data_IF_840833545743
#
_entry.id   IF_840833545743
#
_cell.length_a   1.000
_cell.length_b   1.000
_cell.length_c   1.000
_cell.angle_alpha   90.00
_cell.angle_beta   90.00
_cell.angle_gamma   90.00
#
_symmetry.space_group_name_H-M   'P 1'
#
loop_
_entity.id
_entity.type
_entity.pdbx_description
1 polymer ?
#
# COMPACT_ATOMS: atom_id res chain seq x y z
N UNK A 1 -20.84 -27.90 -24.96
CA UNK A 1 -19.87 -27.44 -24.14
C UNK A 1 -18.99 -26.88 -24.90
N UNK A 2 -19.42 -25.72 -24.93
CA UNK A 2 -18.11 -24.19 -25.17
C UNK A 2 -18.57 -23.07 -24.83
N UNK A 3 -18.68 -22.74 -23.53
CA UNK A 3 -19.31 -21.06 -22.68
C UNK A 3 -18.07 -20.70 -21.80
N UNK A 4 -17.28 -21.61 -21.88
CA UNK A 4 -15.98 -20.95 -20.69
C UNK A 4 -14.74 -20.15 -21.36
N UNK A 5 -14.78 -20.10 -22.60
CA UNK A 5 -13.65 -19.21 -23.42
C UNK A 5 -13.82 -17.26 -23.46
N UNK A 6 -15.07 -17.09 -23.77
CA UNK A 6 -15.80 -15.81 -23.22
C UNK A 6 -15.75 -15.09 -21.61
N UNK A 7 -15.69 -15.81 -21.21
CA UNK A 7 -15.47 -15.21 -19.98
C UNK A 7 -14.45 -14.76 -19.40
N UNK A 8 -13.02 -15.48 -19.48
CA UNK A 8 -11.84 -15.33 -19.03
C UNK A 8 -10.99 -14.36 -19.45
N UNK A 9 -11.79 -13.57 -20.91
CA UNK A 9 -10.65 -12.68 -21.49
C UNK A 9 -10.89 -11.13 -21.27
N UNK A 10 -11.86 -11.07 -20.30
CA UNK A 10 -12.96 -9.71 -19.95
C UNK A 10 -12.43 -9.63 -18.57
N UNK A 11 -12.29 -10.87 -17.47
CA UNK A 11 -11.67 -11.21 -16.21
C UNK A 11 -9.96 -11.31 -16.11
N UNK A 12 -9.52 -11.61 -17.27
CA UNK A 12 -7.81 -11.56 -17.00
C UNK A 12 -7.30 -10.22 -17.56
N UNK A 13 -7.84 -9.68 -18.35
CA UNK A 13 -7.15 -8.71 -18.25
C UNK A 13 -7.58 -7.31 -17.23
N UNK A 14 -8.56 -7.25 -16.74
CA UNK A 14 -8.77 -6.35 -15.62
C UNK A 14 -8.21 -7.38 -14.53
N UNK A 15 -7.54 -7.99 -14.36
CA UNK A 15 -6.53 -8.42 -13.12
C UNK A 15 -4.89 -8.51 -13.68
N UNK A 16 -4.94 -8.62 -14.45
CA UNK A 16 -3.30 -8.66 -15.11
C UNK A 16 -3.14 -6.93 -15.03
N UNK A 17 -3.70 -6.07 -15.98
CA UNK A 17 -4.23 -4.64 -15.47
C UNK A 17 -4.08 -4.11 -14.16
N UNK A 18 -4.67 -4.61 -12.93
CA UNK A 18 -4.43 -4.52 -11.45
C UNK A 18 -3.18 -4.87 -11.25
N UNK A 19 -2.72 -5.65 -11.42
CA UNK A 19 -1.79 -6.66 -10.84
C UNK A 19 0.10 -5.32 -11.36
N UNK A 20 -0.38 -5.30 -12.47
CA UNK A 20 0.62 -4.19 -13.24
C UNK A 20 0.70 -2.95 -12.47
N UNK A 21 -0.21 -2.31 -12.18
CA UNK A 21 -0.63 -1.13 -11.52
C UNK A 21 -0.52 -1.10 -9.94
N UNK A 22 -0.36 -2.18 -9.34
CA UNK A 22 -0.04 -2.13 -7.92
C UNK A 22 1.38 -2.11 -8.03
N UNK A 23 2.12 -3.05 -9.14
CA UNK A 23 3.69 -3.55 -8.98
C UNK A 23 4.49 -1.74 -9.40
N UNK A 24 3.52 -1.07 -10.38
CA UNK A 24 4.26 0.27 -11.05
C UNK A 24 4.07 1.00 -9.75
N UNK A 25 2.72 1.12 -8.84
CA UNK A 25 2.97 2.15 -7.65
C UNK A 25 4.03 1.67 -6.80
N UNK A 26 3.79 0.36 -6.88
CA UNK A 26 5.07 -0.15 -5.33
C UNK A 26 6.32 0.43 -6.19
N UNK A 27 7.06 -0.02 -7.33
CA UNK A 27 8.11 0.27 -7.68
C UNK A 27 8.32 2.07 -7.51
N UNK A 28 7.40 2.58 -8.24
CA UNK A 28 7.05 3.98 -7.80
C UNK A 28 7.02 4.83 -6.24
N UNK A 29 6.31 3.84 -5.11
CA UNK A 29 6.47 4.65 -4.07
C UNK A 29 7.37 3.76 -2.75
N UNK A 30 8.95 3.01 -3.40
CA UNK A 30 10.07 2.03 -2.88
C UNK A 30 10.95 3.22 -3.63
N UNK A 31 10.58 3.95 -5.24
CA UNK A 31 11.39 4.65 -5.10
C UNK A 31 11.89 6.54 -4.13
N UNK A 32 10.23 6.66 -3.82
CA UNK A 32 10.20 8.09 -3.69
C UNK A 32 9.98 7.22 -1.78
N UNK A 33 9.95 6.84 -1.08
CA UNK A 33 10.15 6.17 0.04
C UNK A 33 11.50 5.70 0.40
N UNK A 34 12.47 5.35 -0.33
CA UNK A 34 14.01 5.41 -0.30
C UNK A 34 14.56 6.70 -0.70
N UNK A 35 14.03 7.81 -1.36
CA UNK A 35 14.42 9.23 -1.04
C UNK A 35 14.37 10.17 -0.02
N UNK A 36 13.07 9.34 0.86
CA UNK A 36 12.24 10.21 2.09
C UNK A 36 13.60 9.89 3.21
N UNK A 37 13.65 8.78 3.07
CA UNK A 37 14.75 8.23 4.69
C UNK A 37 15.28 7.14 4.15
N UNK A 38 16.61 6.43 4.47
CA UNK A 38 17.35 5.09 4.28
C UNK A 38 16.50 3.87 4.91
N UNK A 39 15.81 4.19 6.00
CA UNK A 39 14.86 3.39 7.09
C UNK A 39 13.80 3.46 5.85
N UNK A 40 13.15 3.95 5.60
CA UNK A 40 12.11 4.04 4.73
C UNK A 40 12.32 2.97 3.27
N UNK A 41 13.32 2.63 2.89
CA UNK A 41 13.80 1.76 1.90
C UNK A 41 13.82 0.43 2.38
N UNK A 42 13.78 -0.04 4.05
CA UNK A 42 13.70 -1.57 4.41
C UNK A 42 12.95 -2.51 4.05
N UNK A 43 13.17 -3.62 3.42
CA UNK A 43 12.73 -4.18 2.55
C UNK A 43 11.18 -5.19 4.03
N UNK A 44 11.56 -5.07 5.14
CA UNK A 44 10.31 -5.72 5.65
C UNK A 44 9.38 -4.79 6.12
N UNK A 45 9.57 -3.10 6.30
CA UNK A 45 8.79 -2.06 6.30
C UNK A 45 7.86 -1.91 5.25
N UNK A 46 8.69 -1.90 3.90
CA UNK A 46 7.65 -1.76 2.87
C UNK A 46 6.78 -3.15 2.64
N UNK A 47 7.41 -4.13 2.90
CA UNK A 47 6.35 -5.63 3.12
C UNK A 47 5.25 -4.96 3.43
N UNK A 48 5.38 -4.97 5.33
CA UNK A 48 4.55 -4.14 5.83
C UNK A 48 3.50 -3.21 5.40
N UNK A 49 3.92 -1.95 4.56
CA UNK A 49 2.85 -1.01 3.80
C UNK A 49 2.29 -1.39 3.04
N UNK A 50 2.56 -2.72 1.80
CA UNK A 50 2.23 -3.65 1.00
C UNK A 50 1.21 -4.30 1.38
N UNK A 51 1.33 -5.08 2.07
CA UNK A 51 0.57 -6.21 2.95
C UNK A 51 -1.24 -5.87 3.51
N UNK A 52 -0.77 -4.32 4.01
CA UNK A 52 -1.59 -3.89 4.73
C UNK A 52 -1.83 -1.98 3.82
N UNK A 53 -3.10 -2.12 3.69
CA UNK A 53 -3.32 -0.19 3.29
C UNK A 53 -3.32 0.68 4.37
N UNK A 54 -3.06 0.60 5.58
CA UNK A 54 -2.76 0.49 7.08
C UNK A 54 -2.39 0.29 7.78
N UNK A 55 -1.18 1.08 8.25
CA UNK A 55 0.27 0.47 9.01
C UNK A 55 -0.49 1.43 10.24
N UNK A 56 0.49 0.69 11.63
CA UNK A 56 0.53 0.86 13.04
C UNK A 56 1.78 1.00 13.52
N UNK A 57 2.01 2.33 13.92
CA UNK A 57 3.54 2.33 14.60
C UNK A 57 4.24 0.91 15.18
N UNK A 58 2.95 0.34 16.17
CA UNK A 58 3.67 -1.11 16.71
C UNK A 58 3.73 -2.04 15.61
N UNK A 59 2.86 -2.15 14.59
CA UNK A 59 3.13 -3.23 13.53
C UNK A 59 4.71 -3.21 12.87
N UNK A 60 5.31 -1.53 12.63
CA UNK A 60 6.23 -1.62 12.02
C UNK A 60 7.47 -1.73 13.28
N UNK A 61 7.71 -1.60 14.20
CA UNK A 61 8.02 -1.90 15.27
C UNK A 61 8.34 -3.32 15.13
N UNK A 62 7.22 -4.47 15.38
CA UNK A 62 7.07 -5.85 15.41
C UNK A 62 7.38 -6.20 14.47
N UNK A 63 7.61 -5.69 13.46
CA UNK A 63 8.05 -6.37 12.12
C UNK A 63 9.64 -6.03 12.07
N UNK A 64 9.78 -4.73 12.17
CA UNK A 64 10.73 -4.00 11.41
C UNK A 64 12.34 -4.43 12.86
N UNK A 65 11.33 -4.88 13.89
CA UNK A 65 12.47 -5.18 14.90
C UNK A 65 13.26 -4.00 15.25
N UNK A 66 12.38 -2.69 15.40
CA UNK A 66 12.68 -1.42 15.63
C UNK A 66 11.76 -0.71 16.84
N UNK A 67 12.65 0.43 17.83
CA UNK A 67 12.54 1.31 18.89
C UNK A 67 11.25 1.81 17.93
N UNK A 68 10.68 2.53 18.80
CA UNK A 68 8.98 2.98 18.40
C UNK A 68 9.36 4.77 17.84
N UNK A 69 10.49 5.32 18.70
CA UNK A 69 10.89 6.76 18.06
C UNK A 69 11.51 6.13 16.33
N UNK A 70 12.10 5.17 15.76
CA UNK A 70 12.83 4.58 14.70
C UNK A 70 11.20 4.67 13.42
N UNK A 71 10.63 3.70 14.29
CA UNK A 71 9.33 3.11 13.38
C UNK A 71 8.57 4.70 13.50
N UNK A 72 8.14 5.73 14.39
CA UNK A 72 7.78 6.76 13.88
C UNK A 72 8.41 7.42 13.53
N UNK A 73 9.71 8.02 13.20
CA UNK A 73 10.33 8.73 11.98
C UNK A 73 9.97 8.24 10.86
N UNK A 74 10.56 7.13 10.62
CA UNK A 74 10.05 6.77 9.20
C UNK A 74 8.49 6.97 8.65
N UNK A 75 7.82 6.22 9.32
CA UNK A 75 6.29 6.94 9.06
C UNK A 75 5.86 8.09 8.60
N UNK A 76 6.88 9.02 9.60
CA UNK A 76 6.66 10.65 9.19
C UNK A 76 7.48 11.47 8.70
N UNK A 77 8.58 10.34 8.44
CA UNK A 77 9.57 11.03 6.90
C UNK A 77 8.49 10.88 5.66
N UNK A 78 7.73 9.23 5.86
CA UNK A 78 6.83 9.24 4.67
C UNK A 78 5.50 10.07 4.54
N UNK A 79 5.02 10.03 5.22
CA UNK A 79 3.96 11.32 5.52
C UNK A 79 4.14 12.67 5.22
N UNK A 80 5.74 13.27 5.28
CA UNK A 80 5.78 14.72 5.18
C UNK A 80 6.17 14.81 3.25
N UNK A 81 7.05 13.46 3.11
CA UNK A 81 6.61 13.38 1.34
C UNK A 81 5.07 13.42 0.90
N UNK A 82 3.81 13.33 1.41
CA UNK A 82 2.68 13.00 0.64
C UNK A 82 2.45 11.37 0.62
N UNK A 83 3.45 10.95 0.79
CA UNK A 83 3.22 9.13 0.52
C UNK A 83 2.45 8.39 1.33
N UNK A 84 2.27 9.18 2.60
CA UNK A 84 1.31 8.25 3.64
C UNK A 84 0.48 9.41 4.20
N UNK A 85 -0.87 9.24 4.44
CA UNK A 85 -1.55 10.24 5.39
C UNK A 85 -1.28 9.78 6.94
N UNK A 86 -1.44 10.44 7.94
CA UNK A 86 -1.39 10.64 8.85
C UNK A 86 -2.48 10.47 9.53
N UNK A 87 -3.64 9.60 10.29
CA UNK A 87 -4.58 9.80 10.61
C UNK A 87 -4.88 9.11 12.32
N UNK A 88 -5.46 10.26 12.96
CA UNK A 88 -5.17 9.98 14.35
C UNK A 88 -6.88 9.41 15.10
N UNK A 89 -6.65 8.26 15.28
CA UNK A 89 -7.64 7.33 15.86
C UNK A 89 -7.49 6.96 17.23
N UNK A 90 -8.57 7.48 18.14
CA UNK A 90 -8.37 7.62 19.38
C UNK A 90 -7.26 7.69 19.80
N UNK A 91 -6.53 6.94 20.65
CA UNK A 91 -4.82 6.80 21.60
C UNK A 91 -3.96 6.35 20.53
N UNK A 92 -3.68 6.12 19.33
CA UNK A 92 -3.37 5.60 18.30
C UNK A 92 -3.23 6.44 16.72
N UNK A 93 -1.83 6.24 16.39
CA UNK A 93 -1.61 7.10 15.02
C UNK A 93 -1.54 5.61 14.03
N UNK A 94 -2.53 5.51 13.31
CA UNK A 94 -2.59 5.25 11.52
C UNK A 94 -2.13 5.97 10.65
N UNK A 95 -1.62 5.56 9.82
CA UNK A 95 -0.66 6.00 8.16
C UNK A 95 -1.15 4.83 7.28
N UNK A 96 -1.54 5.96 6.43
CA UNK A 96 -2.56 5.37 5.52
C UNK A 96 -2.01 5.52 3.83
N UNK A 97 -1.76 4.10 3.41
CA UNK A 97 -1.59 4.60 2.13
C UNK A 97 -2.39 4.82 0.95
N UNK A 98 -2.62 6.25 1.05
CA UNK A 98 -3.90 6.61 0.14
C UNK A 98 -4.04 6.38 -1.27
N UNK A 99 -2.89 6.41 -2.01
CA UNK A 99 -2.91 6.04 -3.18
C UNK A 99 -3.25 4.26 -3.44
N UNK A 100 -2.39 3.66 -2.84
CA UNK A 100 -2.98 2.06 -2.32
C UNK A 100 -4.37 1.50 -2.37
N UNK A 101 -5.02 2.44 -1.41
CA UNK A 101 -6.29 2.03 -0.86
C UNK A 101 -7.07 2.96 -2.04
N UNK A 102 -6.71 3.95 -2.77
CA UNK A 102 -7.50 4.41 -3.90
C UNK A 102 -7.46 3.22 -5.21
N UNK A 103 -6.22 2.47 -5.51
CA UNK A 103 -5.97 1.68 -6.50
C UNK A 103 -7.25 0.47 -6.20
N UNK A 104 -7.41 0.27 -4.70
CA UNK A 104 -8.07 -0.74 -3.99
C UNK A 104 -9.25 -0.86 -4.61
N UNK A 105 -10.03 0.26 -3.92
CA UNK A 105 -11.49 1.09 -3.93
C UNK A 105 -11.94 1.14 -5.17
N UNK A 106 -11.46 1.92 -6.26
CA UNK A 106 -11.69 2.40 -7.33
C UNK A 106 -12.41 1.23 -8.55
N UNK A 107 -12.68 -0.12 -7.70
CA UNK A 107 -13.22 -0.82 -8.62
C UNK A 107 -14.29 -2.24 -8.13
N UNK A 108 -14.53 -2.01 -6.97
CA UNK A 108 -15.74 -2.64 -5.90
C UNK A 108 -16.68 -1.71 -6.51
N UNK A 109 -16.56 -0.74 -7.00
CA UNK A 109 -17.88 0.16 -7.64
C UNK A 109 -17.98 -0.16 -9.10
N UNK A 110 -17.24 -0.73 -10.03
CA UNK A 110 -17.27 -1.20 -11.33
C UNK A 110 -17.72 -2.49 -11.65
N UNK A 111 -17.51 -3.47 -10.41
CA UNK A 111 -18.41 -4.53 -10.26
C UNK A 111 -19.82 -5.04 -9.67
N UNK A 112 -20.46 -3.78 -9.39
CA UNK A 112 -21.95 -3.96 -8.63
C UNK A 112 -22.82 -3.51 -10.01
N UNK A 113 -22.44 -3.05 -11.32
CA UNK A 113 -23.10 -2.17 -11.95
C UNK A 113 -22.96 -2.97 -13.49
N UNK A 114 -22.73 -3.94 -13.49
CA UNK A 114 -22.24 -5.07 -15.02
C UNK A 114 -23.71 -6.08 -14.74
#
# INVERSE_FOLDING_TARGET
MLYVLRGIELTSRATLKKIIAIRDLQDDFTRRARAASRGAADSEFQAALFEQPYCRIGTVMERCDVSRPTATSWLNALASEGLLQDLRVGRDRLFINRELLQLLVRRELDDVQG
#
